data_IF_934669242739
#
_entry.id   IF_934669242739
#
_cell.length_a   1.000
_cell.length_b   1.000
_cell.length_c   1.000
_cell.angle_alpha   90.00
_cell.angle_beta   90.00
_cell.angle_gamma   90.00
#
_symmetry.space_group_name_H-M   'P 1'
#
loop_
_entity.id
_entity.type
_entity.pdbx_description
1 polymer ?
#
# COMPACT_ATOMS: atom_id res chain seq x y z
N UNK A 1 -10.17 -5.78 -2.88
CA UNK A 1 -10.79 -5.02 -4.14
C UNK A 1 -9.51 -5.18 -5.44
N UNK A 2 -9.68 -5.50 -6.09
CA UNK A 2 -8.91 -5.87 -7.13
C UNK A 2 -7.30 -5.48 -7.52
N UNK A 3 -6.29 -5.10 -7.62
CA UNK A 3 -5.22 -4.08 -8.04
C UNK A 3 -5.74 -3.74 -8.91
N UNK A 4 -6.50 -3.71 -9.82
CA UNK A 4 -6.41 -2.75 -10.63
C UNK A 4 -7.85 -1.92 -10.63
N UNK A 5 -8.57 -2.69 -9.77
CA UNK A 5 -9.93 -1.41 -9.76
C UNK A 5 -9.39 -0.24 -8.38
N UNK A 6 -8.47 -0.87 -7.74
CA UNK A 6 -7.66 0.07 -6.65
C UNK A 6 -6.89 1.70 -7.38
N UNK A 7 -6.37 0.83 -8.61
CA UNK A 7 -5.85 1.88 -9.30
C UNK A 7 -6.74 3.15 -9.76
N UNK A 8 -7.61 1.94 -10.61
CA UNK A 8 -8.75 3.14 -11.24
C UNK A 8 -9.56 4.26 -10.18
N UNK A 9 -9.58 3.67 -8.91
CA UNK A 9 -10.24 4.57 -7.84
C UNK A 9 -9.53 5.78 -7.16
N UNK A 10 -7.78 5.22 -7.51
CA UNK A 10 -6.76 6.61 -7.43
C UNK A 10 -7.00 7.42 -8.62
N UNK A 11 -6.72 7.33 -9.83
CA UNK A 11 -6.95 8.06 -10.82
C UNK A 11 -8.11 9.49 -10.88
N UNK A 12 -9.63 8.36 -9.72
CA UNK A 12 -10.40 9.79 -9.63
C UNK A 12 -9.93 10.24 -8.71
N UNK A 13 -9.55 9.57 -7.36
CA UNK A 13 -9.13 9.91 -5.99
C UNK A 13 -8.01 11.31 -5.92
N UNK A 14 -7.08 10.91 -6.92
CA UNK A 14 -6.14 11.99 -7.63
C UNK A 14 -6.60 13.52 -8.75
N UNK A 15 -7.73 13.10 -9.36
CA UNK A 15 -7.98 13.95 -10.28
C UNK A 15 -7.53 14.35 -11.35
N UNK A 16 -6.66 12.95 -11.60
CA UNK A 16 -5.75 12.61 -12.42
C UNK A 16 -6.84 12.20 -14.05
N UNK A 17 -6.09 12.01 -15.35
CA UNK A 17 -6.68 11.74 -16.39
C UNK A 17 -6.39 10.09 -16.92
N UNK A 18 -7.29 9.16 -17.52
CA UNK A 18 -6.95 8.34 -17.82
C UNK A 18 -6.87 7.93 -19.12
N UNK A 19 -4.99 8.27 -18.80
CA UNK A 19 -4.07 8.31 -20.34
C UNK A 19 -3.41 7.17 -20.21
N UNK A 20 -2.47 6.67 -21.19
CA UNK A 20 -1.63 5.47 -20.76
C UNK A 20 -0.26 5.57 -19.76
N UNK A 21 0.35 7.14 -20.09
CA UNK A 21 1.07 7.71 -19.41
C UNK A 21 1.04 8.07 -18.12
N UNK A 22 -0.01 8.58 -17.99
CA UNK A 22 -0.98 8.34 -16.54
C UNK A 22 -0.85 6.93 -15.40
N UNK A 23 -1.86 6.49 -15.93
CA UNK A 23 -1.78 4.85 -15.69
C UNK A 23 -0.03 4.47 -15.56
N UNK A 24 0.93 4.32 -16.65
CA UNK A 24 1.83 3.64 -16.04
C UNK A 24 2.92 4.41 -14.88
N UNK A 25 2.48 5.56 -14.78
CA UNK A 25 3.07 6.33 -13.60
C UNK A 25 2.41 5.57 -12.22
N UNK A 26 0.75 5.76 -12.37
CA UNK A 26 0.14 5.93 -10.97
C UNK A 26 0.68 3.65 -10.81
N UNK A 27 0.27 3.45 -11.48
CA UNK A 27 1.16 1.63 -11.62
C UNK A 27 2.03 1.05 -10.73
N UNK A 28 3.35 2.20 -11.20
CA UNK A 28 4.67 1.99 -10.70
C UNK A 28 4.54 2.64 -9.35
N UNK A 29 3.73 3.58 -8.67
CA UNK A 29 3.90 4.25 -7.65
C UNK A 29 2.87 2.82 -6.38
N UNK A 30 1.67 2.57 -6.94
CA UNK A 30 1.10 1.54 -6.14
C UNK A 30 1.96 0.76 -5.94
N UNK A 31 2.20 -0.36 -7.17
CA UNK A 31 3.40 -1.22 -6.81
C UNK A 31 4.43 -1.25 -5.82
N UNK A 32 5.15 -0.12 -5.90
CA UNK A 32 6.28 0.91 -4.96
C UNK A 32 5.10 0.82 -3.48
N UNK A 33 4.60 1.07 -3.83
CA UNK A 33 3.74 1.75 -1.90
C UNK A 33 3.30 0.00 -1.49
N UNK A 34 2.65 -0.64 -2.46
CA UNK A 34 2.31 -2.35 -1.81
C UNK A 34 3.12 -2.97 -1.03
N UNK A 35 4.87 -3.25 -2.23
CA UNK A 35 5.81 -3.73 -1.45
C UNK A 35 6.35 -3.20 -0.17
N UNK A 36 6.54 -1.60 -0.43
CA UNK A 36 6.93 -0.96 1.08
C UNK A 36 6.04 -1.64 1.78
N UNK A 37 4.65 -1.67 1.84
CA UNK A 37 3.69 -1.68 3.40
C UNK A 37 3.99 -3.33 3.89
N UNK A 38 4.09 -3.96 2.87
CA UNK A 38 4.30 -5.77 2.88
C UNK A 38 5.66 -5.97 3.70
N UNK A 39 7.10 -4.79 3.27
CA UNK A 39 7.79 -5.06 3.98
C UNK A 39 8.21 -5.14 4.95
N UNK A 40 7.24 -3.67 5.40
CA UNK A 40 6.78 -2.92 6.71
C UNK A 40 6.41 -3.89 7.18
N UNK A 41 5.69 -4.77 6.81
CA UNK A 41 4.55 -5.45 8.11
C UNK A 41 5.12 -6.98 8.28
N UNK A 42 5.22 -7.57 6.96
CA UNK A 42 5.70 -8.97 7.29
C UNK A 42 5.66 -9.46 5.28
N UNK A 43 7.07 -9.71 4.93
CA UNK A 43 7.88 -10.41 3.96
C UNK A 43 7.17 -11.27 3.05
N UNK A 44 6.27 -12.41 4.27
CA UNK A 44 5.95 -13.63 3.31
C UNK A 44 4.14 -13.36 2.72
N UNK A 45 3.42 -12.01 3.11
CA UNK A 45 2.21 -11.77 2.62
C UNK A 45 2.35 -10.89 1.24
N UNK A 46 1.45 -11.34 0.55
CA UNK A 46 1.05 -10.77 -0.91
C UNK A 46 0.07 -9.40 -1.26
N UNK A 47 -0.35 -8.97 -1.89
CA UNK A 47 -1.69 -7.68 -2.25
C UNK A 47 -2.73 -8.84 -1.99
N UNK A 48 -2.84 -10.27 -2.30
CA UNK A 48 -4.01 -11.07 -2.46
C UNK A 48 -4.50 -11.31 -1.18
N UNK A 49 -3.38 -11.59 0.19
CA UNK A 49 -3.63 -11.96 1.45
C UNK A 49 -4.45 -10.37 2.00
N UNK A 50 -3.99 -9.43 1.29
CA UNK A 50 -4.35 -7.77 1.97
C UNK A 50 -5.14 -7.39 1.67
N UNK A 51 -5.80 -8.09 0.30
CA UNK A 51 -6.59 -6.89 -0.60
C UNK A 51 -7.87 -6.75 -0.11
N UNK A 52 -8.46 -7.44 0.80
CA UNK A 52 -9.84 -7.41 1.75
C UNK A 52 -9.47 -6.68 3.33
N UNK A 53 -8.00 -6.25 3.40
CA UNK A 53 -8.49 -5.32 4.79
C UNK A 53 -8.26 -4.12 4.83
N UNK A 54 -9.24 -3.65 5.53
CA UNK A 54 -9.99 -2.33 4.67
C UNK A 54 -8.54 -1.06 5.64
N UNK A 55 -7.51 -1.90 6.61
CA UNK A 55 -6.43 -1.02 6.83
C UNK A 55 -5.36 -0.61 6.20
N UNK A 56 -4.85 -2.34 5.56
CA UNK A 56 -4.10 -2.11 4.10
C UNK A 56 -4.96 -1.56 3.40
N UNK A 57 -5.76 -0.93 2.49
CA UNK A 57 -6.34 -0.47 1.41
C UNK A 57 -6.10 0.87 2.16
N UNK A 58 -6.48 1.46 2.84
CA UNK A 58 -6.26 2.92 3.87
C UNK A 58 -4.93 3.04 3.75
N UNK A 59 -4.07 2.38 4.56
CA UNK A 59 -2.10 2.16 4.46
C UNK A 59 -2.31 3.02 3.17
N UNK A 60 -2.16 1.82 2.01
CA UNK A 60 -2.35 1.98 0.91
C UNK A 60 -2.31 3.52 0.02
N UNK A 61 -3.92 3.29 0.11
CA UNK A 61 -4.17 5.08 -0.59
C UNK A 61 -3.20 5.88 0.00
N UNK A 62 -3.02 6.15 1.59
CA UNK A 62 -2.12 7.19 1.79
C UNK A 62 -1.15 7.43 1.57
N UNK A 63 -0.36 6.47 0.94
CA UNK A 63 0.91 6.27 0.53
C UNK A 63 1.26 6.34 -0.51
N UNK A 64 0.08 6.03 -1.40
CA UNK A 64 0.20 6.22 -2.64
C UNK A 64 0.36 7.69 -3.28
N UNK A 65 -1.21 8.34 -2.31
CA UNK A 65 -1.08 10.08 -2.27
C UNK A 65 0.04 10.31 -1.91
N UNK A 66 0.73 10.28 -0.90
CA UNK A 66 2.20 10.76 -0.52
C UNK A 66 3.05 10.91 -1.50
N UNK A 67 3.02 9.75 -1.99
CA UNK A 67 4.50 9.45 -2.96
C UNK A 67 3.90 10.27 -4.19
N UNK A 68 2.94 10.23 -5.00
CA UNK A 68 2.32 11.09 -6.21
C UNK A 68 2.93 12.40 -6.02
N UNK A 69 2.59 12.94 -4.64
CA UNK A 69 2.74 14.48 -4.62
C UNK A 69 4.29 14.61 -4.04
N UNK A 70 4.52 13.69 -3.67
CA UNK A 70 6.57 13.78 -2.57
C UNK A 70 6.81 12.75 -3.18
N UNK A 71 7.76 12.16 -4.18
CA UNK A 71 8.06 11.09 -4.56
C UNK A 71 9.65 10.56 -4.01
N UNK A 72 10.50 11.63 -3.19
CA UNK A 72 11.66 11.43 -2.40
C UNK A 72 10.51 11.22 -0.33
N UNK A 73 9.34 11.64 -0.44
CA UNK A 73 8.99 11.61 0.79
C UNK A 73 9.83 12.50 1.56
N UNK A 74 10.54 13.44 1.14
CA UNK A 74 11.66 14.65 1.80
C UNK A 74 11.08 15.14 3.18
N UNK A 75 9.44 14.46 3.44
CA UNK A 75 9.31 15.05 4.82
C UNK A 75 8.62 13.90 5.63
N UNK A 76 9.68 12.58 5.43
CA UNK A 76 9.27 11.20 5.73
C UNK A 76 7.96 10.72 5.60
N UNK A 77 6.72 9.87 6.51
CA UNK A 77 6.15 9.17 6.41
C UNK A 77 5.19 10.29 7.06
N UNK A 78 4.01 10.68 6.37
CA UNK A 78 2.88 11.27 7.06
C UNK A 78 2.33 10.50 8.33
N UNK A 79 1.89 11.31 9.48
CA UNK A 79 1.35 10.62 10.76
C UNK A 79 0.20 9.48 10.16
N UNK A 80 -0.89 9.86 9.30
CA UNK A 80 -1.93 8.73 8.83
C UNK A 80 -1.64 8.07 8.69
N UNK A 81 -0.07 7.78 7.56
CA UNK A 81 0.06 6.33 6.90
C UNK A 81 0.68 5.66 8.04
N UNK A 82 1.35 6.34 9.06
CA UNK A 82 1.95 5.50 10.00
C UNK A 82 1.03 4.98 11.27
N UNK A 83 -0.13 5.74 11.48
CA UNK A 83 -1.30 5.55 12.10
C UNK A 83 -1.94 4.06 11.53
N UNK A 84 -1.97 4.19 10.37
CA UNK A 84 -2.63 2.83 9.69
C UNK A 84 -1.67 1.56 9.73
N UNK A 85 -0.04 2.14 9.37
CA UNK A 85 0.58 0.94 9.46
C UNK A 85 1.10 0.03 10.88
N UNK A 86 0.92 1.04 12.13
CA UNK A 86 1.16 0.12 13.51
C UNK A 86 0.16 -1.14 13.70
N UNK A 87 -0.85 -0.71 13.58
CA UNK A 87 -1.79 -1.78 13.63
C UNK A 87 -1.87 -2.70 12.23
N UNK A 88 -1.50 -2.79 11.57
CA UNK A 88 -1.28 -3.87 10.18
C UNK A 88 0.26 -4.71 10.89
N UNK A 89 1.05 -3.88 11.25
CA UNK A 89 2.41 -4.64 12.13
C UNK A 89 2.00 -5.52 13.15
N UNK A 90 1.02 -5.42 14.12
CA UNK A 90 0.98 -6.10 15.53
C UNK A 90 0.06 -7.06 14.86
N UNK A 91 -0.71 -6.96 13.76
CA UNK A 91 -1.67 -8.41 12.96
C UNK A 91 -1.07 -9.39 12.24
N UNK A 92 0.18 -8.83 12.23
CA UNK A 92 0.76 -9.96 10.89
C UNK A 92 2.38 -9.70 11.19
N UNK A 93 2.57 -9.66 12.20
CA UNK A 93 4.25 -9.65 12.63
C UNK A 93 3.94 -10.98 12.98
N UNK A 94 3.36 -12.10 12.94
CA UNK A 94 3.46 -13.50 13.78
C UNK A 94 2.87 -14.32 12.80
N UNK A 95 2.48 -14.22 11.13
CA UNK A 95 2.03 -15.13 10.13
C UNK A 95 2.66 -16.30 9.62
N UNK A 96 4.15 -16.29 10.48
CA UNK A 96 5.25 -16.96 10.04
C UNK A 96 5.63 -17.92 10.77
N UNK A 97 5.06 -17.77 11.85
CA UNK A 97 6.39 -18.52 13.17
C UNK A 97 5.33 -19.87 13.70
N UNK A 98 4.38 -20.33 12.97
CA UNK A 98 3.64 -21.37 13.34
C UNK A 98 4.04 -22.91 13.04
N UNK A 99 5.18 -22.53 12.13
CA UNK A 99 5.38 -24.38 11.82
C UNK A 99 6.84 -24.67 12.39
N UNK A 100 7.21 -24.23 13.18
CA UNK A 100 8.52 -24.83 14.15
C UNK A 100 8.18 -24.95 15.09
N UNK A 101 7.20 -25.63 15.78
CA UNK A 101 6.88 -26.42 16.54
C UNK A 101 5.87 -27.65 16.31
N UNK A 102 6.44 -28.21 16.17
CA UNK A 102 5.19 -29.86 16.31
C UNK A 102 6.07 -31.11 16.49
#
# INVERSE_FOLDING_TARGET
MEKDEFINSMLTYLHLDDDPETLQELTAIVDGSIATIINGINQSLTYDDLKADNQFIMALRTLVTQTYYDRELANGYSFGFLSYIAPLQAKYSEVGNDETNS
#
